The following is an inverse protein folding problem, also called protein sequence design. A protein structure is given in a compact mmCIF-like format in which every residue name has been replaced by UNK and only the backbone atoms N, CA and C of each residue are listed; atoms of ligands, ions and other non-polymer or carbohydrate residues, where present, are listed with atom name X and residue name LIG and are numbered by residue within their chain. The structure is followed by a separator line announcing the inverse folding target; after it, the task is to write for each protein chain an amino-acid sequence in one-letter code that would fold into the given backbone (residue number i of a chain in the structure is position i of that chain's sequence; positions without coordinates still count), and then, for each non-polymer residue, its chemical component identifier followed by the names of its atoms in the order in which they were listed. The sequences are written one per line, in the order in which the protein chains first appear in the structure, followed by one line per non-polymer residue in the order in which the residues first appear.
data_IF_786104261293
#
_entry.id   IF_786104261293
#
_cell.length_a   1.000
_cell.length_b   1.000
_cell.length_c   1.000
_cell.angle_alpha   90.00
_cell.angle_beta   90.00
_cell.angle_gamma   90.00
#
_symmetry.space_group_name_H-M   'P 1'
#
loop_
_entity.id
_entity.type
_entity.pdbx_description
1 polymer ?
#
# COMPACT_ATOMS: atom_id res chain seq x y z
N UNK A 1 -1.48 -19.92 16.07
CA UNK A 1 -1.58 -19.53 15.40
C UNK A 1 -1.84 -18.36 15.94
N UNK A 2 -2.12 -18.14 16.34
CA UNK A 2 -2.90 -17.54 16.08
C UNK A 2 -2.43 -16.41 16.45
N UNK A 3 -2.19 -16.50 15.96
CA UNK A 3 -2.03 -15.57 16.32
C UNK A 3 -2.48 -14.06 16.26
N UNK A 4 -2.78 -14.42 16.81
CA UNK A 4 -3.51 -13.19 17.01
C UNK A 4 -3.65 -12.54 16.70
N UNK A 5 -3.08 -11.92 16.09
CA UNK A 5 -2.29 -10.86 15.90
C UNK A 5 -3.45 -9.92 14.86
N UNK A 6 -4.19 -8.72 15.91
CA UNK A 6 -5.55 -8.24 15.46
C UNK A 6 -4.74 -7.05 14.41
N UNK A 7 -5.08 -7.43 12.98
CA UNK A 7 -4.47 -6.54 11.69
C UNK A 7 -6.39 -5.32 11.44
N UNK A 8 -5.47 -4.13 12.11
CA UNK A 8 -6.52 -3.07 11.33
C UNK A 8 -7.12 -2.75 10.24
N UNK A 9 -8.51 -2.57 10.10
CA UNK A 9 -8.60 -2.19 8.42
C UNK A 9 -7.59 -1.31 7.79
N UNK A 10 -6.69 -0.64 8.51
CA UNK A 10 -5.98 0.97 7.62
C UNK A 10 -4.87 -0.57 6.88
N UNK A 11 -4.32 -1.19 8.01
CA UNK A 11 -3.20 -2.20 8.02
C UNK A 11 -3.34 -2.72 6.66
N UNK A 12 -5.49 -3.60 6.46
CA UNK A 12 -5.25 -4.09 5.09
C UNK A 12 -5.84 -3.63 4.49
N UNK A 13 -6.02 -2.14 4.09
CA UNK A 13 -5.46 -1.62 2.90
C UNK A 13 -4.37 -1.11 3.01
N UNK A 14 -3.82 -0.81 3.30
CA UNK A 14 -2.29 -0.56 3.07
C UNK A 14 -1.81 -1.80 2.45
N UNK A 15 -1.75 -3.02 3.45
CA UNK A 15 -1.20 -4.24 2.27
C UNK A 15 -1.59 -4.67 0.68
N UNK A 16 -3.24 -4.06 0.61
CA UNK A 16 -3.74 -4.37 -0.69
C UNK A 16 -3.52 -3.50 -1.70
N UNK A 17 -3.42 -2.05 -1.14
CA UNK A 17 -3.06 -1.11 -1.96
C UNK A 17 -1.23 -1.20 -2.25
N UNK A 18 -0.89 -1.78 -1.29
CA UNK A 18 0.60 -1.73 -1.91
C UNK A 18 1.17 -2.97 -2.76
N UNK A 19 0.59 -3.70 -2.96
CA UNK A 19 0.46 -5.28 -3.66
C UNK A 19 -0.42 -4.37 -5.06
N UNK A 20 -1.09 -3.38 -5.45
CA UNK A 20 -1.33 -2.98 -6.60
C UNK A 20 -0.29 -2.41 -7.07
N UNK A 21 0.38 -1.17 -6.16
CA UNK A 21 1.61 -0.53 -6.58
C UNK A 21 2.29 -1.26 -7.16
N UNK A 22 2.92 -2.28 -6.10
CA UNK A 22 3.35 -3.20 -6.41
C UNK A 22 3.75 -4.25 -8.12
N UNK A 23 2.39 -4.32 -8.22
CA UNK A 23 2.41 -4.62 -9.72
C UNK A 23 2.51 -3.85 -10.56
N UNK A 24 2.12 -2.77 -10.30
CA UNK A 24 2.47 -1.97 -11.58
C UNK A 24 3.56 -1.39 -11.72
N UNK A 25 4.21 -1.20 -10.59
CA UNK A 25 6.03 -1.01 -10.73
C UNK A 25 6.49 -1.95 -11.87
N UNK A 26 5.69 -3.39 -11.51
CA UNK A 26 6.32 -4.75 -12.21
C UNK A 26 6.10 -4.85 -13.90
N UNK A 27 4.71 -3.99 -14.04
CA UNK A 27 4.44 -4.42 -15.36
C UNK A 27 5.55 -3.12 -15.93
N UNK A 28 5.99 -2.13 -15.26
CA UNK A 28 6.92 -0.54 -16.16
C UNK A 28 8.24 -1.74 -15.29
N UNK A 29 8.82 -2.42 -15.34
CA UNK A 29 10.47 -2.87 -14.49
C UNK A 29 11.34 -1.75 -15.53
N UNK A 30 10.80 -1.86 -17.20
CA UNK A 30 11.82 -1.40 -17.71
C UNK A 30 12.28 0.04 -17.55
N UNK A 31 11.20 0.18 -16.84
CA UNK A 31 11.41 2.13 -15.89
C UNK A 31 11.70 2.31 -14.90
N UNK A 32 10.51 1.15 -13.63
CA UNK A 32 10.82 1.51 -12.85
C UNK A 32 11.07 0.53 -12.44
N UNK A 33 11.71 0.27 -11.04
CA UNK A 33 12.05 -1.42 -10.21
C UNK A 33 11.22 -1.59 -9.38
N UNK A 34 10.67 -3.08 -9.30
CA UNK A 34 9.47 -3.09 -8.09
C UNK A 34 10.07 -3.17 -7.10
N UNK A 35 10.00 -1.98 -5.67
CA UNK A 35 10.19 -2.06 -4.41
C UNK A 35 9.18 -1.69 -3.26
N UNK A 36 9.39 -2.80 -2.56
CA UNK A 36 8.08 -3.16 -1.42
C UNK A 36 8.18 -2.00 -0.82
N UNK A 37 9.10 -1.15 -0.62
CA UNK A 37 9.69 -0.40 0.75
C UNK A 37 8.97 0.78 -0.26
N UNK A 38 9.05 1.09 -1.77
CA UNK A 38 8.39 2.49 -2.28
C UNK A 38 6.86 1.90 -2.58
N UNK A 39 6.63 0.41 -2.70
CA UNK A 39 4.83 0.56 -3.09
C UNK A 39 4.42 0.90 -1.62
N UNK A 40 4.76 0.45 -0.88
CA UNK A 40 3.98 0.50 0.64
C UNK A 40 4.53 2.28 1.24
N UNK A 41 5.44 3.11 0.47
CA UNK A 41 5.52 4.40 1.06
C UNK A 41 4.18 5.37 0.06
N UNK A 42 4.29 4.96 -0.94
CA UNK A 42 3.09 5.47 -1.78
C UNK A 42 1.90 4.85 -1.61
N UNK A 43 1.29 3.80 -0.91
CA UNK A 43 -0.02 3.13 -0.47
C UNK A 43 -0.27 3.90 0.32
N UNK A 44 0.56 4.34 1.39
CA UNK A 44 0.57 4.75 2.37
C UNK A 44 0.40 6.85 2.32
N UNK A 45 0.71 7.43 2.02
CA UNK A 45 0.18 8.23 0.74
C UNK A 45 -0.94 8.39 0.12
N UNK A 46 -0.97 7.42 -0.32
CA UNK A 46 -2.43 6.98 -1.61
C UNK A 46 -3.36 6.80 0.12
N UNK A 47 -2.97 6.37 1.19
CA UNK A 47 -4.46 6.40 1.96
C UNK A 47 -4.62 7.52 2.88
N UNK A 48 -3.49 8.03 3.03
CA UNK A 48 -3.68 8.93 4.03
C UNK A 48 -4.39 10.43 3.15
N UNK A 49 -3.71 10.26 2.10
CA UNK A 49 -4.99 11.30 1.12
C UNK A 49 -6.25 11.11 0.88
N UNK A 50 -6.75 9.94 0.68
CA UNK A 50 -7.88 9.56 0.67
C UNK A 50 -9.11 9.58 2.07
N UNK A 51 -8.26 9.01 3.21
CA UNK A 51 -8.77 8.53 4.14
C UNK A 51 -9.24 10.05 4.92
N UNK A 52 -7.95 10.80 5.24
CA UNK A 52 -7.65 11.86 5.67
C UNK A 52 -8.38 13.42 5.02
N UNK A 53 -7.94 13.16 3.67
CA UNK A 53 -8.35 14.11 3.10
C UNK A 53 -10.19 14.26 2.98
N UNK A 54 -11.01 13.67 3.57
CA UNK A 54 -12.52 13.69 3.50
C UNK A 54 -12.71 14.50 4.60
N UNK A 55 -12.00 14.62 5.50
CA UNK A 55 -11.85 15.31 6.99
C UNK A 55 -12.31 16.97 6.06
N UNK A 56 -11.98 17.37 4.86
CA UNK A 56 -11.49 18.30 4.68
C UNK A 56 -12.93 19.07 4.10
#
# INVERSE_FOLDING_TARGET
MEENKTITTREQLLVITSAIILAGMASNYSTIRPSTILAKGYAKELLDSILDGKKI
#
